data_IF_882116020181
#
_entry.id   IF_882116020181
#
_cell.length_a   1.000
_cell.length_b   1.000
_cell.length_c   1.000
_cell.angle_alpha   90.00
_cell.angle_beta   90.00
_cell.angle_gamma   90.00
#
_symmetry.space_group_name_H-M   'P 1'
#
loop_
_entity.id
_entity.type
_entity.pdbx_description
1 polymer ?
#
# COMPACT_ATOMS: atom_id res chain seq x y z
N UNK A 1 6.84 0.93 11.57
CA UNK A 1 6.17 1.19 10.29
C UNK A 1 7.13 1.75 9.14
N UNK A 2 7.14 1.23 8.39
CA UNK A 2 8.30 1.37 7.33
C UNK A 2 7.36 2.03 5.97
N UNK A 3 7.76 3.19 5.40
CA UNK A 3 7.50 3.88 4.08
C UNK A 3 8.36 3.85 2.93
N UNK A 4 8.28 3.32 2.26
CA UNK A 4 9.24 3.53 0.97
C UNK A 4 8.47 4.17 -0.08
N UNK A 5 9.21 4.47 -1.11
CA UNK A 5 8.80 5.34 -2.63
C UNK A 5 9.79 4.84 -3.62
N UNK A 6 9.18 4.29 -4.32
CA UNK A 6 10.29 3.63 -5.59
C UNK A 6 9.77 4.75 -6.36
N UNK A 7 10.77 5.15 -7.05
CA UNK A 7 10.46 6.61 -8.05
C UNK A 7 10.21 6.10 -9.57
N UNK A 8 10.82 4.63 -9.73
CA UNK A 8 11.16 4.06 -10.70
C UNK A 8 9.90 4.15 -12.01
N UNK A 9 8.74 2.83 -10.74
CA UNK A 9 7.74 2.38 -10.74
C UNK A 9 6.40 3.43 -9.70
N UNK A 10 6.65 4.66 -9.37
CA UNK A 10 6.27 5.26 -9.16
C UNK A 10 5.14 4.69 -8.19
N UNK A 11 5.80 3.72 -7.25
CA UNK A 11 5.33 2.70 -6.06
C UNK A 11 5.55 3.23 -4.65
N UNK A 12 4.24 3.47 -4.31
CA UNK A 12 4.09 3.54 -2.53
C UNK A 12 3.74 2.77 -1.59
N UNK A 13 5.60 2.20 -0.92
CA UNK A 13 5.07 0.75 -0.17
C UNK A 13 4.67 1.46 1.45
N UNK A 14 3.84 0.88 1.92
CA UNK A 14 3.44 1.49 3.66
C UNK A 14 3.46 0.10 4.31
N UNK A 15 4.59 -0.04 5.38
CA UNK A 15 4.43 -1.56 6.23
C UNK A 15 4.29 -0.97 7.49
N UNK A 16 3.15 -1.92 7.89
CA UNK A 16 2.90 -1.69 9.78
C UNK A 16 3.37 -2.79 10.39
N UNK A 17 3.63 -3.78 9.61
CA UNK A 17 4.17 -5.42 10.29
C UNK A 17 4.90 -6.27 9.20
N UNK A 18 6.32 -6.39 9.65
CA UNK A 18 6.88 -6.92 8.81
C UNK A 18 6.75 -8.58 9.00
N UNK A 19 6.16 -9.03 10.10
CA UNK A 19 5.87 -10.69 10.01
C UNK A 19 4.36 -10.89 10.38
N UNK A 20 4.08 -12.03 10.09
CA UNK A 20 2.55 -12.88 9.98
C UNK A 20 2.19 -12.78 8.69
N UNK A 21 2.18 -12.25 7.54
CA UNK A 21 1.64 -11.67 6.54
C UNK A 21 1.68 -13.42 5.78
N UNK A 22 -0.02 -13.68 5.57
CA UNK A 22 0.05 -15.13 5.41
C UNK A 22 -0.52 -14.80 3.94
N UNK A 23 -1.01 -13.91 2.94
CA UNK A 23 -1.63 -14.11 2.05
C UNK A 23 -2.21 -12.31 1.62
N UNK A 24 -1.79 -11.97 0.30
CA UNK A 24 -2.43 -10.78 0.01
C UNK A 24 -3.71 -10.78 -1.03
N UNK A 25 -3.86 -9.51 -1.20
CA UNK A 25 -5.41 -9.49 -1.98
C UNK A 25 -5.31 -7.92 -2.21
N UNK A 26 -5.69 -8.30 -3.49
CA UNK A 26 -5.78 -6.78 -4.35
C UNK A 26 -7.25 -5.94 -3.96
N UNK A 27 -7.10 -5.07 -3.67
CA UNK A 27 -8.10 -3.68 -2.99
C UNK A 27 -8.75 -3.12 -4.68
N UNK A 28 -7.75 -2.98 -5.36
CA UNK A 28 -8.40 -2.27 -7.12
C UNK A 28 -6.77 -2.80 -7.93
N UNK A 29 -7.01 -2.28 -8.86
CA UNK A 29 -6.06 -2.99 -9.61
C UNK A 29 -4.43 -2.60 -9.82
N UNK A 30 -4.63 -1.42 -8.55
CA UNK A 30 -2.98 -0.76 -8.15
C UNK A 30 -2.58 -0.43 -6.58
N UNK A 31 -3.96 -1.40 -6.12
CA UNK A 31 -3.53 -1.36 -4.76
C UNK A 31 -3.70 -3.10 -4.06
N UNK A 32 -2.29 -3.19 -3.48
CA UNK A 32 -2.23 -4.37 -2.81
C UNK A 32 -2.07 -5.08 -1.72
N UNK A 33 -2.97 -5.06 -0.68
CA UNK A 33 -2.76 -5.44 0.51
C UNK A 33 -2.33 -6.81 1.02
N UNK A 34 -1.12 -6.82 1.72
CA UNK A 34 -0.64 -8.09 2.81
C UNK A 34 -1.29 -8.29 3.89
N UNK A 35 -2.00 -9.36 4.55
CA UNK A 35 -3.04 -9.58 5.34
C UNK A 35 -2.32 -10.54 6.07
N UNK A 36 -2.36 -10.31 7.52
CA UNK A 36 -2.24 -11.58 8.69
C UNK A 36 -3.51 -12.35 8.29
N UNK A 37 -3.70 -13.68 9.45
CA UNK A 37 -4.30 -14.79 9.40
C UNK A 37 -5.59 -14.50 10.07
N UNK A 38 -5.64 -13.26 11.17
CA UNK A 38 -6.77 -12.78 11.35
C UNK A 38 -7.40 -11.72 10.36
N UNK A 39 -6.83 -11.40 9.00
CA UNK A 39 -7.10 -10.57 7.85
C UNK A 39 -6.80 -8.93 8.08
N UNK A 40 -5.70 -9.01 9.35
CA UNK A 40 -5.38 -7.62 9.46
C UNK A 40 -4.46 -7.30 8.50
N UNK A 41 -4.41 -5.70 7.88
CA UNK A 41 -3.83 -5.26 6.73
C UNK A 41 -1.77 -5.32 7.67
N UNK A 42 -1.24 -5.86 7.00
CA UNK A 42 0.32 -5.41 7.46
C UNK A 42 1.03 -4.78 6.90
N UNK A 43 0.61 -4.80 5.47
CA UNK A 43 1.36 -3.51 4.67
C UNK A 43 0.04 -3.45 3.19
N UNK A 44 0.62 -2.22 2.76
CA UNK A 44 -0.24 -2.03 1.15
C UNK A 44 1.20 -1.21 0.35
N UNK A 45 0.96 -2.18 -0.71
CA UNK A 45 1.39 -1.52 -2.11
C UNK A 45 0.51 -0.71 -3.27
N UNK A 46 0.88 0.41 -3.09
CA UNK A 46 0.14 1.48 -4.19
C UNK A 46 0.88 1.80 -5.12
N UNK A 47 0.51 1.58 -6.45
CA UNK A 47 1.20 1.50 -8.13
C UNK A 47 0.43 2.86 -7.99
N UNK A 48 1.25 3.48 -8.92
CA UNK A 48 0.42 4.82 -9.49
C UNK A 48 0.05 6.18 -8.66
N UNK A 49 1.20 5.95 -7.46
CA UNK A 49 0.73 6.72 -6.54
C UNK A 49 0.79 8.45 -6.63
N UNK A 50 1.17 8.98 -7.80
CA UNK A 50 1.14 10.49 -7.28
C UNK A 50 -0.23 10.32 -8.39
N UNK A 51 -0.74 9.47 -9.46
CA UNK A 51 -2.20 9.92 -10.02
C UNK A 51 -2.79 9.87 -8.96
N UNK A 52 -2.98 9.17 -8.00
CA UNK A 52 -3.77 8.36 -6.76
C UNK A 52 -3.92 10.30 -5.54
N UNK A 53 -2.43 10.72 -5.64
CA UNK A 53 -2.70 11.72 -4.84
C UNK A 53 -2.88 12.72 -4.93
N UNK A 54 -3.37 13.11 -6.38
CA UNK A 54 -4.02 14.35 -7.02
C UNK A 54 -5.20 14.54 -7.28
N UNK A 55 -5.79 13.29 -6.91
CA UNK A 55 -7.53 13.34 -7.35
C UNK A 55 -7.84 14.26 -5.99
N UNK A 56 -8.77 15.06 -6.35
CA UNK A 56 -9.28 15.83 -5.79
C UNK A 56 -10.07 15.45 -4.56
N UNK A 57 -10.07 16.16 -3.76
CA UNK A 57 -10.12 15.89 -2.61
C UNK A 57 -9.04 15.32 -1.66
N UNK A 58 -8.43 14.01 -2.09
CA UNK A 58 -7.37 13.51 -1.67
C UNK A 58 -6.31 14.77 -0.72
N UNK A 59 -6.68 14.21 0.52
CA UNK A 59 -5.37 15.27 1.19
C UNK A 59 -4.33 14.79 2.07
N UNK A 60 -3.10 15.11 1.96
CA UNK A 60 -2.02 14.50 3.34
C UNK A 60 -1.66 15.53 4.33
N UNK A 61 -2.07 15.07 5.47
CA UNK A 61 -1.97 15.91 6.38
C UNK A 61 -0.87 15.80 7.16
#
# INVERSE_FOLDING_TARGET
>A
MKVKYFENTDTLYIEFRSKGITHSKDLDENTLLDLDALGRVCAITMEHSKERAEVPGFSFE
#
